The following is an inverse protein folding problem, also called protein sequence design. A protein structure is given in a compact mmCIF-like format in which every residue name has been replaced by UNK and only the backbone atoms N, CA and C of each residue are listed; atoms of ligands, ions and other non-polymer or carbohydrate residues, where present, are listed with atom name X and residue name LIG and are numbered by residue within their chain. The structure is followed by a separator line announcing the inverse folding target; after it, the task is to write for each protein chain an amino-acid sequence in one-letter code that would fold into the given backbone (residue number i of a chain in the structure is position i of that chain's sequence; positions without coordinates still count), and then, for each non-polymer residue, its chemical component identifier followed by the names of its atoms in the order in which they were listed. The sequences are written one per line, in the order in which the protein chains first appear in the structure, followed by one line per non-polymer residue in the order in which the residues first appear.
data_IF_269863027245
#
_entry.id   IF_269863027245
#
_cell.length_a   1.000
_cell.length_b   1.000
_cell.length_c   1.000
_cell.angle_alpha   90.00
_cell.angle_beta   90.00
_cell.angle_gamma   90.00
#
_symmetry.space_group_name_H-M   'P 1'
#
loop_
_entity.id
_entity.type
_entity.pdbx_description
1 polymer ?
#
# COMPACT_ATOMS: atom_id res chain seq x y z
N UNK A 1 -1.79 -17.62 11.47
CA UNK A 1 -0.49 -16.66 11.11
C UNK A 1 -0.14 -15.56 12.62
N UNK A 2 0.73 -15.69 13.39
CA UNK A 2 0.67 -15.15 14.30
C UNK A 2 1.59 -13.83 13.97
N UNK A 3 1.59 -12.14 14.08
CA UNK A 3 2.39 -11.41 14.02
C UNK A 3 2.29 -10.63 15.28
N UNK A 4 3.23 -9.37 14.86
CA UNK A 4 3.55 -8.23 16.08
C UNK A 4 2.63 -7.46 16.24
N UNK A 5 1.69 -7.05 17.10
CA UNK A 5 0.63 -5.96 17.30
C UNK A 5 1.49 -4.83 17.29
N UNK A 6 0.81 -3.78 16.61
CA UNK A 6 0.93 -2.76 16.63
C UNK A 6 -0.45 -1.99 16.62
N UNK A 7 -0.03 -0.76 17.15
CA UNK A 7 -1.39 -0.08 17.43
C UNK A 7 -2.44 0.53 16.73
N UNK A 8 -2.78 -0.28 15.48
CA UNK A 8 -4.07 -0.26 14.35
C UNK A 8 -2.97 0.06 13.18
N UNK A 9 -3.97 -0.23 12.78
CA UNK A 9 -3.90 0.14 10.74
C UNK A 9 -3.54 1.88 10.64
N UNK A 10 -2.75 2.50 9.62
CA UNK A 10 -2.38 3.78 9.67
C UNK A 10 -4.06 4.50 8.84
N UNK A 11 -4.45 3.73 8.73
CA UNK A 11 -6.70 4.02 8.24
C UNK A 11 -6.84 4.55 9.57
N UNK A 12 -6.61 3.60 11.02
CA UNK A 12 -7.56 3.87 12.08
C UNK A 12 -6.49 5.47 12.35
N UNK A 13 -5.10 5.24 12.38
CA UNK A 13 -4.36 6.56 12.85
C UNK A 13 -4.54 7.96 12.31
N UNK A 14 -5.22 7.93 11.14
CA UNK A 14 -5.77 9.14 10.11
C UNK A 14 -6.82 9.54 10.48
N UNK A 15 -8.08 8.23 10.56
CA UNK A 15 -9.10 8.58 11.34
C UNK A 15 -9.24 9.05 12.79
N UNK A 16 -8.00 8.57 13.69
CA UNK A 16 -8.33 9.32 15.33
C UNK A 16 -7.79 10.39 15.35
N UNK A 17 -6.29 10.96 14.78
CA UNK A 17 -5.37 11.68 14.93
C UNK A 17 -4.63 12.34 14.32
N UNK A 18 -5.53 12.57 13.05
CA UNK A 18 -5.14 13.35 11.80
C UNK A 18 -4.36 14.96 12.12
N UNK A 19 -5.43 15.68 12.87
CA UNK A 19 -4.85 16.94 13.37
C UNK A 19 -4.01 17.12 14.32
N UNK A 20 -3.31 16.20 14.60
CA UNK A 20 -2.24 16.10 16.11
C UNK A 20 -0.79 16.11 15.24
N UNK A 21 -0.98 15.30 14.09
CA UNK A 21 0.20 15.40 13.02
C UNK A 21 1.20 16.10 12.61
N UNK A 22 2.25 16.56 13.24
CA UNK A 22 3.34 17.29 12.75
C UNK A 22 3.91 17.09 11.17
N UNK A 23 4.31 17.29 10.40
CA UNK A 23 4.78 17.26 9.10
C UNK A 23 6.08 16.61 9.03
N UNK A 24 6.99 16.66 10.15
CA UNK A 24 7.81 15.70 10.69
C UNK A 24 8.01 14.07 10.20
N UNK A 25 6.49 14.00 11.54
CA UNK A 25 5.83 12.40 11.33
C UNK A 25 4.87 12.70 10.35
N UNK A 26 4.82 13.42 9.49
CA UNK A 26 4.14 12.32 8.06
C UNK A 26 5.16 12.38 7.12
N UNK A 27 6.44 13.23 7.44
CA UNK A 27 7.13 12.69 6.01
C UNK A 27 8.03 11.50 6.24
N UNK A 28 8.21 11.43 7.68
CA UNK A 28 8.58 10.09 8.46
C UNK A 28 8.01 8.70 7.81
N UNK A 29 6.99 8.87 8.28
CA UNK A 29 6.15 7.94 7.65
C UNK A 29 5.98 7.24 6.22
N UNK A 30 5.62 8.51 5.58
CA UNK A 30 5.84 8.65 4.11
C UNK A 30 7.40 7.45 3.84
N UNK A 31 8.71 7.84 4.35
CA UNK A 31 9.70 7.43 4.36
C UNK A 31 9.83 6.00 4.58
N UNK A 32 9.38 5.55 5.39
CA UNK A 32 8.80 4.28 6.32
C UNK A 32 7.78 3.48 5.27
N UNK A 33 6.97 3.91 5.04
CA UNK A 33 6.48 3.16 3.53
C UNK A 33 7.14 3.15 2.37
N UNK A 34 7.75 3.86 2.06
CA UNK A 34 8.33 4.04 0.76
C UNK A 34 9.71 2.93 0.73
N UNK A 35 10.37 2.63 2.31
CA UNK A 35 11.11 1.42 1.70
C UNK A 35 10.48 0.31 1.82
N UNK A 36 9.56 0.09 2.74
CA UNK A 36 8.92 -1.24 2.82
C UNK A 36 8.45 -1.60 1.49
N UNK A 37 7.72 -0.61 0.79
CA UNK A 37 7.49 -0.91 -0.80
C UNK A 37 8.28 -1.38 -1.72
N UNK A 38 9.89 -0.40 -1.45
CA UNK A 38 11.01 -0.87 -2.53
C UNK A 38 11.17 -1.88 -2.14
N UNK A 39 11.07 -2.46 -0.82
CA UNK A 39 11.75 -3.80 -0.59
C UNK A 39 10.85 -5.31 -1.12
N UNK A 40 9.79 -4.56 -1.05
CA UNK A 40 8.54 -5.98 -1.99
C UNK A 40 9.38 -5.96 -3.22
N UNK A 41 9.01 -4.77 -4.02
CA UNK A 41 9.60 -4.41 -5.34
C UNK A 41 10.94 -5.47 -5.71
N UNK A 42 12.02 -4.93 -4.73
CA UNK A 42 13.22 -5.42 -4.99
C UNK A 42 12.97 -7.07 -5.00
N UNK A 43 12.06 -7.73 -4.33
CA UNK A 43 12.26 -9.34 -4.41
C UNK A 43 11.28 -10.00 -5.84
N UNK A 44 11.07 -8.46 -6.41
CA UNK A 44 10.44 -8.62 -7.91
C UNK A 44 8.89 -8.79 -7.59
N UNK A 45 8.28 -8.24 -6.68
CA UNK A 45 6.91 -9.12 -5.95
C UNK A 45 5.81 -7.65 -6.24
N UNK A 46 4.87 -7.61 -6.54
CA UNK A 46 3.66 -6.81 -6.61
C UNK A 46 3.18 -7.00 -5.30
N UNK A 47 2.14 -6.00 -4.56
CA UNK A 47 1.16 -5.95 -3.58
C UNK A 47 0.02 -6.26 -4.38
N UNK A 48 -0.76 -5.66 -5.03
CA UNK A 48 -1.87 -5.27 -5.43
C UNK A 48 -3.02 -5.10 -4.61
N UNK A 49 -2.88 -5.13 -3.49
CA UNK A 49 -3.63 -4.26 -2.62
C UNK A 49 -3.23 -3.72 -1.56
N UNK A 50 -2.18 -2.28 -2.02
CA UNK A 50 -1.83 -1.25 -1.42
C UNK A 50 -2.68 -0.33 -0.96
N UNK A 51 -2.69 -0.13 0.06
CA UNK A 51 -3.57 1.08 0.90
C UNK A 51 -3.41 0.82 2.22
N UNK A 52 -4.01 2.56 2.94
CA UNK A 52 -3.99 2.52 4.44
C UNK A 52 -4.10 1.55 5.54
N UNK A 53 -5.13 0.61 4.97
CA UNK A 53 -5.66 -0.69 6.14
C UNK A 53 -4.83 -1.43 6.13
N UNK A 54 -4.30 -2.06 4.81
CA UNK A 54 -2.75 -2.75 5.17
C UNK A 54 -1.38 -2.65 5.21
N UNK A 55 -1.05 -1.27 6.42
CA UNK A 55 0.00 -0.43 6.43
C UNK A 55 -0.82 -0.54 7.94
N UNK A 56 0.27 -0.91 9.06
CA UNK A 56 0.70 -0.80 10.75
C UNK A 56 1.41 0.27 10.72
N UNK A 57 0.75 1.31 11.37
CA UNK A 57 2.28 2.41 11.64
C UNK A 57 1.43 3.20 12.97
N UNK A 58 2.42 4.07 13.91
CA UNK A 58 2.24 4.42 14.98
C UNK A 58 2.32 6.02 14.66
N UNK A 59 2.69 6.70 13.18
CA UNK A 59 3.27 7.32 13.18
C UNK A 59 4.51 8.15 13.68
N UNK A 60 4.72 7.15 14.84
CA UNK A 60 6.16 7.87 15.70
C UNK A 60 7.38 6.99 15.22
N UNK A 61 7.23 6.03 14.98
CA UNK A 61 9.31 5.28 14.88
C UNK A 61 8.67 4.20 13.59
N UNK A 62 7.72 3.53 13.23
CA UNK A 62 7.93 2.44 12.27
C UNK A 62 6.85 2.01 11.26
N UNK A 63 6.61 1.98 10.19
CA UNK A 63 5.46 1.94 9.38
C UNK A 63 5.63 -0.03 8.66
N UNK A 64 4.63 -0.95 8.78
CA UNK A 64 4.80 -2.27 8.58
C UNK A 64 4.00 -2.49 7.04
N UNK A 65 3.92 -2.62 6.03
CA UNK A 65 3.32 -3.37 4.90
C UNK A 65 2.68 -4.62 5.26
N UNK A 66 1.45 -5.09 5.13
CA UNK A 66 0.70 -6.38 5.86
C UNK A 66 0.20 -6.41 4.89
N UNK A 67 -0.92 -7.91 4.88
CA UNK A 67 -1.54 -8.49 4.05
C UNK A 67 -0.74 -8.55 2.90
N UNK A 68 0.22 -9.54 2.63
CA UNK A 68 0.73 -9.89 1.64
C UNK A 68 0.05 -11.27 0.92
N UNK A 69 -1.34 -11.67 0.70
CA UNK A 69 -2.34 -12.55 0.83
C UNK A 69 -2.44 -12.69 -1.09
N UNK A 70 -2.28 -11.36 -1.72
CA UNK A 70 -2.37 -11.07 -2.95
C UNK A 70 -1.00 -10.83 -3.53
N UNK A 71 0.39 -10.71 -3.00
CA UNK A 71 0.98 -10.30 -3.71
C UNK A 71 1.40 -11.80 -4.49
N UNK A 72 2.21 -11.26 -5.53
CA UNK A 72 2.54 -11.89 -6.92
C UNK A 72 3.89 -11.58 -7.65
N UNK A 73 4.69 -12.43 -8.83
CA UNK A 73 5.85 -11.97 -8.57
C UNK A 73 5.06 -10.92 -9.97
N UNK A 74 6.05 -9.76 -10.31
CA UNK A 74 6.09 -9.03 -11.23
C UNK A 74 6.22 -9.66 -12.61
N UNK A 75 6.95 -10.44 -13.39
CA UNK A 75 7.00 -11.33 -14.20
C UNK A 75 5.72 -12.04 -14.75
N UNK A 76 5.44 -12.93 -13.71
CA UNK A 76 3.86 -13.50 -14.35
C UNK A 76 2.95 -12.85 -14.71
N UNK A 77 2.49 -13.06 -16.39
CA UNK A 77 1.68 -12.38 -16.94
C UNK A 77 0.65 -13.28 -16.35
N UNK A 78 -0.94 -12.79 -16.36
CA UNK A 78 -1.96 -13.47 -15.88
C UNK A 78 -2.42 -14.11 -17.02
N UNK A 79 -2.59 -15.75 -16.86
CA UNK A 79 -3.06 -16.09 -17.83
C UNK A 79 -3.97 -15.11 -18.69
N UNK A 80 -4.30 -15.60 -20.00
CA UNK A 80 -5.57 -14.76 -20.35
C UNK A 80 -6.86 -15.24 -20.13
N UNK A 81 -7.36 -15.40 -19.28
CA UNK A 81 -8.86 -15.81 -19.10
C UNK A 81 -9.62 -14.62 -19.31
N UNK A 82 -10.74 -14.27 -19.81
CA UNK A 82 -11.57 -13.37 -20.18
C UNK A 82 -12.49 -12.27 -18.78
N UNK A 83 -11.69 -12.96 -17.90
CA UNK A 83 -12.61 -12.49 -16.74
C UNK A 83 -11.28 -11.82 -15.68
N UNK A 84 -10.12 -10.99 -16.15
CA UNK A 84 -9.51 -10.47 -15.21
C UNK A 84 -10.35 -10.18 -13.81
N UNK A 85 -9.66 -10.48 -12.79
CA UNK A 85 -10.23 -9.98 -11.80
C UNK A 85 -9.91 -8.54 -10.77
N UNK A 86 -10.73 -7.49 -10.62
CA UNK A 86 -9.96 -6.65 -10.08
C UNK A 86 -9.32 -6.66 -8.80
N UNK A 87 -8.71 -6.64 -7.86
CA UNK A 87 -8.31 -7.07 -6.44
C UNK A 87 -8.04 -5.56 -5.76
N UNK A 88 -8.00 -5.00 -4.45
CA UNK A 88 -7.95 -4.20 -3.44
C UNK A 88 -8.69 -2.97 -3.90
N UNK A 89 -8.60 -1.66 -2.95
CA UNK A 89 -9.87 -0.64 -2.69
C UNK A 89 -9.31 0.13 -3.83
N UNK A 90 -10.43 0.56 -4.15
CA UNK A 90 -10.81 1.38 -5.34
C UNK A 90 -10.08 2.51 -5.41
N UNK A 91 -10.08 2.97 -4.51
CA UNK A 91 -9.24 4.84 -4.44
C UNK A 91 -7.57 4.46 -4.77
N UNK A 92 -7.42 3.24 -4.35
CA UNK A 92 -5.90 2.65 -4.45
C UNK A 92 -5.90 2.12 -5.66
N UNK A 93 -6.57 1.80 -6.23
CA UNK A 93 -6.61 0.86 -7.63
C UNK A 93 -5.56 1.70 -9.06
N UNK A 94 -4.87 1.84 -9.49
CA UNK A 94 -4.36 2.01 -10.44
C UNK A 94 -5.30 2.15 -12.04
N UNK A 95 -5.46 3.11 -12.50
CA UNK A 95 -6.20 3.51 -13.54
C UNK A 95 -6.32 2.75 -14.75
N UNK A 96 -4.98 2.25 -15.45
CA UNK A 96 -4.35 1.25 -16.05
C UNK A 96 -5.25 0.32 -15.67
N UNK A 97 -5.26 -0.44 -14.27
CA UNK A 97 -5.42 -1.75 -13.73
C UNK A 97 -7.04 -1.16 -13.88
N UNK A 98 -7.83 -0.57 -13.78
CA UNK A 98 -9.32 -0.23 -13.71
C UNK A 98 -9.72 -0.24 -15.67
N UNK A 99 -9.00 -0.23 -16.41
CA UNK A 99 -8.90 -0.19 -17.52
C UNK A 99 -8.57 -1.61 -18.50
N UNK A 100 -8.34 -2.77 -17.59
CA UNK A 100 -8.09 -4.26 -17.27
C UNK A 100 -6.34 -4.43 -18.07
N UNK A 101 -5.61 -3.37 -17.84
CA UNK A 101 -4.44 -3.94 -18.05
C UNK A 101 -4.06 -4.68 -16.49
N UNK A 102 -2.59 -5.90 -17.08
CA UNK A 102 -2.05 -6.01 -15.83
C UNK A 102 -1.75 -5.27 -14.71
N UNK A 103 -1.66 -5.88 -13.64
CA UNK A 103 -1.27 -4.89 -12.04
C UNK A 103 0.35 -5.52 -12.31
N UNK A 104 0.98 -4.09 -12.06
CA UNK A 104 2.98 -3.77 -11.97
C UNK A 104 3.28 -2.89 -10.89
N UNK A 105 4.49 -3.39 -10.59
CA UNK A 105 5.03 -2.49 -9.35
C UNK A 105 4.63 -1.12 -9.48
N UNK A 106 4.42 -0.30 -10.95
CA UNK A 106 3.83 1.09 -10.88
C UNK A 106 2.40 0.91 -10.40
N UNK A 107 1.81 0.25 -10.39
CA UNK A 107 0.29 -0.07 -9.92
C UNK A 107 0.05 0.05 -8.31
N UNK A 108 1.22 -0.19 -7.93
CA UNK A 108 1.52 -0.07 -6.23
C UNK A 108 1.83 1.13 -6.01
N UNK A 109 2.53 1.86 -6.87
CA UNK A 109 3.06 3.24 -6.70
C UNK A 109 2.09 4.12 -7.09
N UNK A 110 1.14 3.88 -7.80
CA UNK A 110 -0.20 4.69 -7.59
C UNK A 110 -1.08 4.44 -6.41
N UNK A 111 -0.97 3.73 -5.79
CA UNK A 111 -1.78 3.51 -4.50
C UNK A 111 -0.87 4.10 -3.44
N UNK A 112 0.46 4.11 -3.31
CA UNK A 112 1.61 5.03 -2.07
C UNK A 112 0.86 6.10 -2.76
N UNK A 113 0.89 6.76 -4.12
CA UNK A 113 0.77 8.27 -4.56
C UNK A 113 -0.65 8.53 -3.83
N UNK A 114 -1.71 7.67 -4.01
CA UNK A 114 -3.32 7.94 -2.85
C UNK A 114 -3.33 8.17 -1.04
N UNK A 115 -1.92 6.92 -0.65
CA UNK A 115 -1.50 7.43 1.05
C UNK A 115 -1.17 8.52 0.92
N UNK A 116 0.06 9.33 0.17
CA UNK A 116 0.42 9.67 0.76
C UNK A 116 -0.18 11.30 0.33
N UNK A 117 -1.50 11.40 -0.36
CA UNK A 117 -2.34 12.50 -0.96
C UNK A 117 -2.95 12.60 0.73
N UNK A 118 -3.76 11.50 1.42
CA UNK A 118 -4.49 10.79 2.45
C UNK A 118 -4.09 11.49 3.61
N UNK A 119 -2.70 11.23 4.28
CA UNK A 119 -1.56 11.59 4.98
C UNK A 119 -1.18 13.10 4.81
N UNK A 120 -1.35 14.03 4.17
CA UNK A 120 -1.07 15.25 3.32
C UNK A 120 -2.15 15.99 3.79
N UNK A 121 -3.95 15.70 3.28
CA UNK A 121 -4.78 16.35 3.41
C UNK A 121 -6.06 15.60 4.56
#
# INVERSE_FOLDING_TARGET
MVMELKNGSLRQHLNNNFISLDWDQKLWSLYCIALGLRDIHKKGLIHQDFHCGNILSDFNKEAFITDLGLCQPANVKSSQNNNKKIYGVLPYVAPEVLRGKEYTQKSDIYGFGIIAYEICT
#
